data_IF_453663914703
#
_entry.id   IF_453663914703
#
_cell.length_a   1.000
_cell.length_b   1.000
_cell.length_c   1.000
_cell.angle_alpha   90.00
_cell.angle_beta   90.00
_cell.angle_gamma   90.00
#
_symmetry.space_group_name_H-M   'P 1'
#
loop_
_entity.id
_entity.type
_entity.pdbx_description
1 polymer ?
#
# COMPACT_ATOMS: atom_id res chain seq x y z
N UNK A 1 -6.79 -7.04 -21.05
CA UNK A 1 -7.50 -6.21 -22.05
C UNK A 1 -8.66 -5.32 -20.73
N UNK A 2 -8.46 -3.98 -20.22
CA UNK A 2 -9.29 -3.14 -19.70
C UNK A 2 -10.91 -2.99 -19.44
N UNK A 3 -11.49 -2.81 -18.87
CA UNK A 3 -12.75 -3.15 -19.00
C UNK A 3 -13.64 -2.17 -17.81
N UNK A 4 -13.89 -0.71 -17.89
CA UNK A 4 -15.57 -0.57 -17.23
C UNK A 4 -15.84 -0.76 -15.76
N UNK A 5 -16.09 -0.23 -15.08
CA UNK A 5 -17.08 0.81 -14.26
C UNK A 5 -16.58 1.54 -12.78
N UNK A 6 -17.12 2.61 -12.62
CA UNK A 6 -16.63 3.88 -11.66
C UNK A 6 -15.49 3.93 -10.62
N UNK A 7 -15.41 2.78 -10.04
CA UNK A 7 -14.21 2.01 -8.80
C UNK A 7 -13.02 2.66 -9.63
N UNK A 8 -12.99 2.30 -10.32
CA UNK A 8 -11.74 2.18 -11.73
C UNK A 8 -10.47 3.61 -11.40
N UNK A 9 -11.18 4.62 -11.43
CA UNK A 9 -10.85 6.15 -11.01
C UNK A 9 -9.96 6.09 -9.78
N UNK A 10 -10.67 5.65 -8.63
CA UNK A 10 -10.00 5.42 -7.07
C UNK A 10 -9.24 5.09 -6.99
N UNK A 11 -8.71 3.58 -7.48
CA UNK A 11 -7.84 2.83 -7.50
C UNK A 11 -6.46 3.33 -8.32
N UNK A 12 -6.71 3.54 -9.57
CA UNK A 12 -5.75 3.96 -10.38
C UNK A 12 -5.16 5.52 -9.84
N UNK A 13 -6.04 6.24 -9.32
CA UNK A 13 -5.50 7.49 -8.55
C UNK A 13 -4.84 7.14 -7.63
N UNK A 14 -5.09 6.80 -6.30
CA UNK A 14 -4.14 5.94 -5.63
C UNK A 14 -2.80 5.31 -6.00
N UNK A 15 -3.08 4.34 -6.69
CA UNK A 15 -1.81 3.97 -7.36
C UNK A 15 -1.24 5.24 -7.90
N UNK A 16 -1.74 5.68 -8.82
CA UNK A 16 -0.60 6.89 -9.37
C UNK A 16 0.08 7.89 -8.17
N UNK A 17 -0.43 8.59 -7.02
CA UNK A 17 -0.38 8.88 -6.30
C UNK A 17 0.81 8.78 -5.47
N UNK A 18 0.50 7.13 -4.97
CA UNK A 18 1.59 6.26 -3.92
C UNK A 18 3.10 6.48 -5.18
N UNK A 19 2.70 5.79 -6.36
CA UNK A 19 3.41 5.88 -7.24
C UNK A 19 4.82 6.93 -7.08
N UNK A 20 4.40 8.50 -6.82
CA UNK A 20 5.23 9.55 -6.16
C UNK A 20 6.06 9.05 -5.13
N UNK A 21 5.59 8.27 -4.43
CA UNK A 21 6.53 7.73 -3.30
C UNK A 21 7.52 6.63 -3.61
N UNK A 22 7.34 5.98 -4.68
CA UNK A 22 7.64 4.93 -4.91
C UNK A 22 7.32 3.38 -5.50
N UNK A 23 7.52 2.75 -6.01
CA UNK A 23 6.57 1.27 -6.66
C UNK A 23 6.68 0.63 -4.87
N UNK A 24 7.58 0.39 -4.50
CA UNK A 24 8.12 -0.22 -3.18
C UNK A 24 6.54 0.32 -2.06
N UNK A 25 6.92 1.65 -2.09
CA UNK A 25 6.06 2.06 -1.50
C UNK A 25 4.50 1.78 -1.50
N UNK A 26 3.91 1.72 -2.80
CA UNK A 26 2.24 1.41 -3.22
C UNK A 26 2.50 -0.09 -2.63
N UNK A 27 2.99 -1.17 -2.76
CA UNK A 27 3.26 -1.94 -2.75
C UNK A 27 2.88 -2.51 -1.16
N UNK A 28 3.70 -1.80 -0.36
CA UNK A 28 3.42 -1.65 1.17
C UNK A 28 1.85 -1.35 1.66
N UNK A 29 1.15 -0.91 0.97
CA UNK A 29 0.36 -0.56 1.35
C UNK A 29 -0.81 -1.52 0.76
N UNK A 30 -1.05 -2.24 -0.30
CA UNK A 30 -1.34 -2.81 -1.01
C UNK A 30 -1.40 -4.50 -0.25
N UNK A 31 -0.14 -5.08 0.17
CA UNK A 31 -0.29 -6.21 0.91
C UNK A 31 -1.14 -5.95 2.18
N UNK A 32 -0.53 -4.87 2.81
CA UNK A 32 -1.44 -4.72 3.70
C UNK A 32 -3.11 -4.60 3.99
N UNK A 33 -3.17 -4.16 2.69
CA UNK A 33 -5.09 -4.00 2.84
C UNK A 33 -5.43 -5.38 2.45
N UNK A 34 -4.71 -6.35 1.25
CA UNK A 34 -4.78 -7.43 1.09
C UNK A 34 -4.80 -8.37 2.34
N UNK A 35 -3.77 -8.40 2.89
CA UNK A 35 -3.17 -8.93 4.31
C UNK A 35 -4.82 -8.67 5.43
N UNK A 36 -4.95 -7.51 5.40
CA UNK A 36 -6.31 -7.31 6.00
C UNK A 36 -7.59 -8.15 5.42
N UNK A 37 -8.00 -7.49 4.71
CA UNK A 37 -9.55 -8.10 3.86
C UNK A 37 -9.10 -9.76 4.02
N UNK A 38 -8.61 -10.66 4.38
CA UNK A 38 -8.63 -12.28 4.10
C UNK A 38 -8.16 -12.20 6.05
N UNK A 39 -8.14 -11.47 6.58
CA UNK A 39 -7.88 -11.38 8.44
C UNK A 39 -6.28 -11.71 8.60
N UNK A 40 -5.60 -11.51 8.12
CA UNK A 40 -4.37 -12.17 8.22
C UNK A 40 -3.77 -10.99 8.86
N UNK A 41 -3.96 -9.75 8.73
CA UNK A 41 -3.40 -8.40 9.48
C UNK A 41 -4.21 -8.17 10.34
N UNK A 42 -3.83 -7.85 11.67
CA UNK A 42 -5.01 -7.22 12.28
C UNK A 42 -4.95 -5.77 12.18
N UNK A 43 -6.55 -5.25 12.18
CA UNK A 43 -6.84 -3.58 11.62
C UNK A 43 -7.10 -2.48 12.91
N UNK A 44 -6.21 -3.74 14.02
CA UNK A 44 -6.16 -3.02 15.51
C UNK A 44 -4.83 -2.57 15.88
N UNK A 45 -3.58 -3.49 14.86
CA UNK A 45 -2.45 -3.13 15.66
C UNK A 45 -1.34 -3.07 14.58
N UNK A 46 -0.14 -2.25 14.63
CA UNK A 46 0.92 -1.83 14.00
C UNK A 46 1.62 -3.08 13.10
N UNK A 47 1.47 -3.08 11.67
CA UNK A 47 2.37 -3.80 11.35
C UNK A 47 3.71 -3.29 10.61
N UNK A 48 4.57 -4.41 10.16
CA UNK A 48 5.68 -3.59 9.08
C UNK A 48 5.69 -4.57 7.87
N UNK A 49 4.92 -3.64 6.83
CA UNK A 49 4.90 -3.95 5.60
C UNK A 49 6.45 -3.83 4.91
N UNK A 50 6.49 -4.47 4.26
CA UNK A 50 7.76 -4.64 3.27
C UNK A 50 7.49 -4.80 1.71
N UNK A 51 8.07 -4.01 0.80
CA UNK A 51 7.99 -4.57 -0.60
C UNK A 51 9.12 -3.28 -1.08
N UNK A 52 8.80 -4.00 -2.50
CA UNK A 52 10.03 -3.93 -3.66
C UNK A 52 9.54 -3.38 -5.03
N UNK A 53 10.56 -2.62 -5.62
CA UNK A 53 10.28 -2.33 -6.93
C UNK A 53 11.13 -2.95 -7.94
N UNK A 54 10.05 -3.79 -8.50
CA UNK A 54 10.00 -4.76 -9.57
C UNK A 54 10.68 -6.06 -9.57
N UNK A 55 11.69 -6.04 -8.51
CA UNK A 55 11.98 -7.56 -7.93
C UNK A 55 12.78 -6.86 -6.28
N UNK A 56 12.67 -8.11 -5.53
CA UNK A 56 13.40 -7.76 -4.10
C UNK A 56 12.70 -6.92 -3.07
N UNK A 57 12.88 -6.46 -2.30
CA UNK A 57 12.19 -5.44 -1.51
C UNK A 57 13.34 -4.27 -0.98
N UNK A 58 12.80 -2.99 -0.92
CA UNK A 58 13.67 -1.62 -1.23
C UNK A 58 12.90 -0.59 -0.46
N UNK A 59 11.69 -0.79 -0.11
CA UNK A 59 11.00 -0.07 0.90
C UNK A 59 10.33 -0.58 2.19
N UNK A 60 10.57 -0.37 3.28
CA UNK A 60 9.56 -0.58 4.41
C UNK A 60 9.54 0.18 5.48
N UNK A 61 7.76 -0.19 5.92
CA UNK A 61 6.96 0.97 6.52
C UNK A 61 5.90 0.31 7.44
N UNK A 62 6.02 1.10 8.93
CA UNK A 62 5.47 0.64 9.78
C UNK A 62 3.69 1.18 9.65
N UNK A 63 3.00 0.64 9.26
CA UNK A 63 1.42 0.89 9.27
C UNK A 63 0.20 0.32 10.11
N UNK A 64 -0.97 0.58 10.38
CA UNK A 64 -2.12 0.18 10.83
C UNK A 64 -2.92 -0.22 9.55
N UNK A 65 -3.08 -1.80 9.21
CA UNK A 65 -4.06 -2.26 8.23
C UNK A 65 -5.48 -1.64 8.28
N UNK A 66 -6.09 -1.44 7.10
CA UNK A 66 -7.71 -1.19 6.65
C UNK A 66 -7.80 -1.97 6.00
N UNK A 67 -9.38 -2.34 5.99
CA UNK A 67 -9.63 -2.93 4.70
C UNK A 67 -9.97 -1.94 3.44
N UNK A 68 -9.88 -2.30 2.15
CA UNK A 68 -9.75 -1.42 1.11
C UNK A 68 -10.87 -0.70 0.39
N UNK A 69 -12.02 -0.87 1.48
CA UNK A 69 -12.94 0.08 1.70
C UNK A 69 -12.73 1.45 2.55
N UNK A 70 -12.05 0.97 3.49
CA UNK A 70 -11.47 2.21 4.22
C UNK A 70 -9.88 2.86 4.13
N UNK A 71 -9.98 2.62 2.86
CA UNK A 71 -8.46 3.20 2.09
C UNK A 71 -7.94 4.33 2.98
N UNK A 72 -9.03 5.61 3.00
CA UNK A 72 -8.55 6.86 3.43
C UNK A 72 -8.48 6.79 5.16
N UNK A 73 -8.56 5.96 5.71
CA UNK A 73 -8.30 6.05 7.15
C UNK A 73 -7.01 5.31 6.99
N UNK A 74 -6.60 4.33 6.29
CA UNK A 74 -4.70 3.93 6.25
C UNK A 74 -4.00 5.36 6.76
N UNK A 75 -3.20 4.33 7.82
CA UNK A 75 -2.27 5.51 8.91
C UNK A 75 -1.02 4.49 8.47
N UNK A 76 -0.17 5.64 7.59
CA UNK A 76 1.34 5.17 7.90
C UNK A 76 2.20 5.77 9.07
N UNK A 77 2.34 5.23 10.02
CA UNK A 77 2.85 5.65 10.98
C UNK A 77 4.79 5.88 10.96
N UNK A 78 5.30 5.59 10.14
CA UNK A 78 7.00 5.72 9.65
C UNK A 78 7.48 5.08 8.74
N UNK A 79 8.12 6.07 7.95
CA UNK A 79 9.25 5.27 6.94
C UNK A 79 10.17 4.16 7.33
N UNK A 80 10.77 3.27 7.73
CA UNK A 80 11.96 2.59 7.95
C UNK A 80 12.91 2.81 6.97
N UNK A 81 12.47 2.66 5.35
CA UNK A 81 13.36 3.13 4.35
C UNK A 81 12.54 2.86 2.98
N UNK A 82 12.92 3.89 2.30
CA UNK A 82 12.98 3.70 0.90
C UNK A 82 14.08 4.13 0.04
N UNK A 83 13.80 3.57 -1.48
CA UNK A 83 15.05 4.64 -2.31
C UNK A 83 15.00 6.23 -2.64
N UNK A 84 15.60 6.56 -2.67
CA UNK A 84 15.85 7.84 -3.47
C UNK A 84 15.59 8.25 -4.85
N UNK A 85 14.03 9.12 -5.06
CA UNK A 85 13.72 9.07 -6.19
C UNK A 85 14.68 9.61 -7.00
N UNK A 86 14.36 9.31 -8.33
CA UNK A 86 15.44 9.88 -9.26
C UNK A 86 14.75 10.56 -10.35
#
# INVERSE_FOLDING_TARGET
>A
MRFKLKTYQLDEIIAYTLHTMGQGYKVCLEIALMAAEVGLASVKEEAICIGGSGSGADTAVVLTPVNAQDFCDLKVHEIICKPRLS
#
